data_IF_104454627030
#
_entry.id   IF_104454627030
#
_cell.length_a   1.000
_cell.length_b   1.000
_cell.length_c   1.000
_cell.angle_alpha   90.00
_cell.angle_beta   90.00
_cell.angle_gamma   90.00
#
_symmetry.space_group_name_H-M   'P 1'
#
loop_
_entity.id
_entity.type
_entity.pdbx_description
1 polymer ?
#
# COMPACT_ATOMS: atom_id res chain seq x y z
N UNK A 1 -2.75 -26.22 -5.54
CA UNK A 1 -3.73 -25.06 -4.90
C UNK A 1 -4.63 -24.28 -5.86
N UNK A 2 -5.64 -24.16 -5.64
CA UNK A 2 -6.46 -22.92 -7.02
C UNK A 2 -6.14 -21.69 -6.57
N UNK A 3 -4.88 -21.04 -6.83
CA UNK A 3 -4.83 -19.44 -7.26
C UNK A 3 -5.83 -18.76 -7.00
N UNK A 4 -6.69 -17.66 -5.92
CA UNK A 4 -7.26 -17.10 -5.99
C UNK A 4 -7.40 -15.52 -5.98
N UNK A 5 -7.48 -15.27 -7.44
CA UNK A 5 -7.00 -14.01 -7.91
C UNK A 5 -8.11 -12.95 -7.22
N UNK A 6 -7.50 -11.78 -7.29
CA UNK A 6 -7.93 -10.46 -6.71
C UNK A 6 -7.81 -9.47 -7.43
N UNK A 7 -8.02 -7.80 -7.54
CA UNK A 7 -7.69 -7.21 -7.78
C UNK A 7 -6.64 -6.43 -7.13
N UNK A 8 -6.04 -5.71 -7.04
CA UNK A 8 -4.80 -5.14 -6.28
C UNK A 8 -5.68 -3.85 -5.57
N UNK A 9 -6.65 -3.42 -6.39
CA UNK A 9 -7.60 -2.24 -5.23
C UNK A 9 -7.89 -2.45 -4.37
N UNK A 10 -8.15 -3.80 -4.20
CA UNK A 10 -9.26 -4.46 -2.61
C UNK A 10 -8.20 -4.21 -1.76
N UNK A 11 -6.35 -3.52 -2.10
CA UNK A 11 -5.66 -3.28 -0.55
C UNK A 11 -4.97 -1.36 -0.18
N UNK A 12 -5.58 -1.19 -1.41
CA UNK A 12 -5.84 0.20 -1.80
C UNK A 12 -6.07 1.25 -0.87
N UNK A 13 -7.17 0.64 0.00
CA UNK A 13 -7.87 1.74 1.07
C UNK A 13 -6.87 1.23 2.38
N UNK A 14 -6.12 -0.10 2.95
CA UNK A 14 -5.37 0.10 3.62
C UNK A 14 -4.22 0.96 3.81
N UNK A 15 -3.40 0.85 2.31
CA UNK A 15 -2.28 1.82 2.02
C UNK A 15 -2.87 3.24 2.28
N UNK A 16 -3.70 3.43 1.52
CA UNK A 16 -4.20 4.67 2.17
C UNK A 16 -4.08 5.49 3.29
N UNK A 17 -4.52 4.20 4.34
CA UNK A 17 -4.99 4.84 5.93
C UNK A 17 -3.49 4.95 6.51
N UNK A 18 -2.76 3.76 5.77
CA UNK A 18 -1.49 3.88 6.39
C UNK A 18 -0.46 5.16 5.85
N UNK A 19 -0.40 5.12 4.96
CA UNK A 19 -0.17 6.70 4.64
C UNK A 19 -0.41 7.91 5.29
N UNK A 20 -1.78 8.07 5.25
CA UNK A 20 -2.36 9.04 5.90
C UNK A 20 -2.35 9.03 7.75
N UNK A 21 -1.80 7.94 8.28
CA UNK A 21 -1.28 7.83 9.74
C UNK A 21 0.27 8.39 10.08
N UNK A 22 1.15 7.54 8.64
CA UNK A 22 2.69 8.33 8.94
C UNK A 22 2.60 9.56 8.77
N UNK A 23 1.96 9.88 7.80
CA UNK A 23 2.21 11.32 7.23
C UNK A 23 1.88 12.07 8.91
N UNK A 24 0.84 12.17 9.32
CA UNK A 24 0.08 12.41 10.11
C UNK A 24 1.29 12.81 11.70
N UNK A 25 1.94 11.29 11.58
CA UNK A 25 2.71 11.29 13.26
C UNK A 25 3.98 11.96 12.72
N UNK A 26 4.56 12.58 11.56
CA UNK A 26 5.51 13.11 10.65
C UNK A 26 5.35 14.48 10.70
N UNK A 27 3.82 14.85 10.82
CA UNK A 27 3.39 16.29 10.17
C UNK A 27 3.48 16.70 8.62
N UNK A 28 3.98 16.07 7.79
CA UNK A 28 4.00 15.90 6.22
C UNK A 28 2.70 15.81 5.30
N UNK A 29 2.25 16.72 4.80
CA UNK A 29 1.80 17.16 3.78
C UNK A 29 1.67 15.79 2.39
N UNK A 30 1.30 15.08 2.57
CA UNK A 30 1.02 13.99 1.26
C UNK A 30 0.09 14.04 0.71
N UNK A 31 0.22 13.76 -0.48
CA UNK A 31 -0.78 13.21 -1.74
C UNK A 31 -0.46 11.62 -1.92
N UNK A 32 -1.09 10.49 -2.25
CA UNK A 32 -0.78 9.37 -2.00
C UNK A 32 -2.02 8.82 -3.08
N UNK A 33 -1.34 8.64 -4.28
CA UNK A 33 -2.00 8.16 -5.60
C UNK A 33 -1.24 6.60 -6.19
N UNK A 34 -2.64 5.71 -6.58
CA UNK A 34 -1.85 4.50 -7.32
C UNK A 34 -2.48 3.98 -8.72
N UNK A 35 -1.71 3.74 -9.17
CA UNK A 35 -1.99 3.74 -10.45
C UNK A 35 -2.06 2.32 -11.14
N UNK A 36 -3.25 1.63 -12.47
CA UNK A 36 -3.40 0.94 -12.13
C UNK A 36 -3.32 -0.65 -11.32
N UNK A 37 -4.55 -0.38 -10.77
CA UNK A 37 -4.68 -1.01 -9.38
C UNK A 37 -5.90 -1.97 -9.77
N UNK A 38 -6.44 -1.98 -11.17
CA UNK A 38 -7.52 -3.10 -11.69
C UNK A 38 -6.47 -4.46 -12.06
N UNK A 39 -5.23 -4.69 -12.12
CA UNK A 39 -4.34 -5.95 -12.12
C UNK A 39 -4.75 -6.85 -10.82
N UNK A 40 -4.77 -7.78 -11.56
CA UNK A 40 -5.10 -9.08 -10.37
C UNK A 40 -4.19 -10.16 -10.21
N UNK A 41 -4.12 -10.52 -8.85
CA UNK A 41 -2.59 -11.16 -8.23
C UNK A 41 -3.33 -11.94 -7.03
N UNK A 42 -2.54 -12.93 -7.21
CA UNK A 42 -2.92 -14.26 -6.04
C UNK A 42 -3.25 -13.46 -4.12
N UNK A 43 -4.21 -14.06 -3.60
CA UNK A 43 -4.55 -12.73 -2.38
C UNK A 43 -3.58 -13.69 -1.95
N UNK A 44 -3.19 -14.94 -1.41
CA UNK A 44 -2.10 -15.11 -0.34
C UNK A 44 -0.82 -13.88 -0.98
N UNK A 45 -0.40 -13.86 -2.12
CA UNK A 45 0.45 -12.72 -2.29
C UNK A 45 -0.11 -11.82 -1.86
N UNK A 46 -1.04 -10.88 -2.36
CA UNK A 46 -1.21 -9.44 -2.18
C UNK A 46 -1.17 -10.04 -0.14
N UNK A 47 -1.64 -9.98 0.39
CA UNK A 47 -1.54 -10.41 1.65
C UNK A 47 -0.30 -10.17 2.64
N UNK A 48 0.52 -11.01 1.76
CA UNK A 48 2.06 -11.14 2.09
C UNK A 48 3.08 -9.69 1.50
N UNK A 49 2.21 -9.20 0.62
CA UNK A 49 3.18 -8.16 -0.26
C UNK A 49 2.48 -6.43 1.07
N UNK A 50 1.79 -6.62 1.99
CA UNK A 50 1.48 -5.73 2.50
C UNK A 50 2.52 -5.06 3.63
N UNK A 51 3.03 -5.89 4.47
CA UNK A 51 4.02 -5.03 5.19
C UNK A 51 5.34 -4.55 4.40
N UNK A 52 5.98 -5.51 3.35
CA UNK A 52 7.47 -4.91 2.41
C UNK A 52 6.34 -3.22 1.92
N UNK A 53 5.03 -2.89 1.66
CA UNK A 53 4.86 -2.08 1.05
C UNK A 53 4.76 -1.20 1.86
N UNK A 54 4.11 -1.59 2.98
CA UNK A 54 4.02 -0.05 4.32
C UNK A 54 5.67 0.11 4.75
N UNK A 55 6.11 -0.98 4.72
CA UNK A 55 7.91 -0.30 5.02
C UNK A 55 8.24 0.72 4.13
N UNK A 56 8.04 0.39 2.56
CA UNK A 56 8.93 1.04 1.54
C UNK A 56 8.11 2.60 1.59
N UNK A 57 6.55 2.50 2.12
CA UNK A 57 6.07 4.10 2.00
C UNK A 57 6.62 4.96 2.95
N UNK A 58 6.86 3.82 4.50
CA UNK A 58 7.24 4.37 5.78
C UNK A 58 8.51 5.20 5.18
N UNK A 59 9.65 4.43 4.22
CA UNK A 59 11.18 5.08 4.30
C UNK A 59 10.81 5.80 3.52
N UNK A 60 9.99 6.02 2.49
CA UNK A 60 9.85 7.11 1.77
C UNK A 60 8.98 8.46 2.36
N UNK A 61 8.55 8.34 2.76
CA UNK A 61 7.87 9.63 3.60
C UNK A 61 9.07 9.59 5.23
N UNK A 62 9.36 8.85 5.23
CA UNK A 62 10.63 9.70 6.68
C UNK A 62 11.68 10.07 5.85
N UNK A 63 12.06 9.67 4.74
CA UNK A 63 13.48 10.30 4.22
C UNK A 63 13.67 10.87 3.09
N UNK A 64 12.26 10.81 2.19
CA UNK A 64 12.26 11.15 0.76
C UNK A 64 11.57 12.56 0.46
N UNK A 65 10.13 12.59 1.36
CA UNK A 65 9.75 13.57 1.44
C UNK A 65 9.93 14.76 2.70
#
# INVERSE_FOLDING_TARGET
>A
MKTRMIPFSSMVPRLRRIVRQISGELGKKVDFDVRNAEGEMDRNILERMVAPLEHMLRNALDHGI
#
